data_IF_417267540550
#
_entry.id   IF_417267540550
#
_cell.length_a   1.000
_cell.length_b   1.000
_cell.length_c   1.000
_cell.angle_alpha   90.00
_cell.angle_beta   90.00
_cell.angle_gamma   90.00
#
_symmetry.space_group_name_H-M   'P 1'
#
loop_
_entity.id
_entity.type
_entity.pdbx_description
1 polymer ?
#
# COMPACT_ATOMS: atom_id res chain seq x y z
N UNK A 1 8.18 -83.47 -28.70
CA UNK A 1 9.41 -83.19 -28.78
C UNK A 1 9.97 -81.65 -29.55
N UNK A 2 9.82 -80.27 -28.20
CA UNK A 2 10.29 -79.50 -28.87
C UNK A 2 9.04 -78.08 -29.53
N UNK A 3 9.22 -77.13 -29.66
CA UNK A 3 9.56 -75.77 -29.37
C UNK A 3 8.49 -75.29 -29.38
N UNK A 4 7.76 -74.24 -28.65
CA UNK A 4 8.63 -72.50 -28.16
C UNK A 4 8.64 -71.70 -28.99
N UNK A 5 7.24 -70.76 -29.19
CA UNK A 5 7.59 -69.47 -29.47
C UNK A 5 7.03 -68.43 -28.26
N UNK A 6 7.65 -67.95 -26.99
CA UNK A 6 7.09 -66.92 -26.18
C UNK A 6 7.45 -65.25 -26.98
N UNK A 7 6.05 -64.57 -27.09
CA UNK A 7 6.60 -63.62 -27.58
C UNK A 7 5.82 -62.50 -25.83
N UNK A 8 7.18 -62.04 -25.87
CA UNK A 8 7.69 -60.84 -24.45
C UNK A 8 6.77 -59.29 -25.02
N UNK A 9 5.76 -59.11 -24.83
CA UNK A 9 4.67 -57.85 -24.50
C UNK A 9 5.44 -57.21 -23.12
N UNK A 10 6.07 -56.16 -22.98
CA UNK A 10 6.52 -55.50 -22.09
C UNK A 10 5.59 -54.19 -22.46
N UNK A 11 4.88 -53.54 -21.69
CA UNK A 11 4.29 -52.38 -21.65
C UNK A 11 4.72 -51.12 -20.92
N UNK A 12 5.36 -50.15 -21.45
CA UNK A 12 6.08 -49.03 -20.75
C UNK A 12 5.21 -48.08 -19.56
N UNK A 13 6.30 -48.67 -17.97
CA UNK A 13 5.76 -47.86 -17.06
C UNK A 13 6.17 -46.54 -17.28
N UNK A 14 7.08 -45.54 -18.52
CA UNK A 14 7.31 -44.22 -18.29
C UNK A 14 6.14 -43.27 -18.51
N UNK A 15 5.16 -43.02 -18.93
CA UNK A 15 4.39 -42.39 -19.57
C UNK A 15 3.72 -41.29 -18.81
N UNK A 16 3.41 -42.02 -17.54
CA UNK A 16 2.27 -41.29 -16.30
C UNK A 16 3.04 -40.32 -15.77
N UNK A 17 4.41 -40.20 -15.52
CA UNK A 17 4.64 -38.92 -14.72
C UNK A 17 4.93 -37.60 -15.79
N UNK A 18 5.41 -37.84 -16.84
CA UNK A 18 5.00 -36.94 -17.80
C UNK A 18 3.68 -36.06 -17.69
N UNK A 19 2.68 -36.65 -17.23
CA UNK A 19 1.66 -35.61 -17.25
C UNK A 19 1.38 -34.64 -15.73
N UNK A 20 1.69 -35.56 -14.98
CA UNK A 20 2.10 -34.51 -13.49
C UNK A 20 2.47 -33.30 -13.45
N UNK A 21 3.91 -33.45 -13.97
CA UNK A 21 4.38 -32.07 -14.10
C UNK A 21 4.24 -31.19 -14.93
N UNK A 22 3.67 -31.20 -16.24
CA UNK A 22 2.69 -30.40 -16.95
C UNK A 22 1.69 -30.19 -16.23
N UNK A 23 1.11 -30.44 -15.45
CA UNK A 23 -0.33 -30.06 -14.29
C UNK A 23 0.41 -29.17 -13.13
N UNK A 24 1.10 -29.34 -12.98
CA UNK A 24 2.21 -28.42 -11.64
C UNK A 24 2.42 -27.36 -12.21
N UNK A 25 3.10 -27.15 -13.42
CA UNK A 25 3.73 -26.14 -14.19
C UNK A 25 2.36 -24.75 -14.63
N UNK A 26 1.35 -25.83 -14.61
CA UNK A 26 0.12 -24.68 -15.19
C UNK A 26 -0.64 -24.68 -13.97
N UNK A 27 -0.85 -25.42 -12.93
CA UNK A 27 -1.19 -24.50 -11.44
C UNK A 27 -0.08 -23.57 -11.20
N UNK A 28 1.20 -23.51 -11.33
CA UNK A 28 2.15 -22.43 -10.86
C UNK A 28 2.05 -21.19 -11.97
N UNK A 29 1.72 -21.46 -13.24
CA UNK A 29 1.36 -20.09 -13.77
C UNK A 29 0.36 -19.61 -13.44
N UNK A 30 -0.92 -20.49 -13.08
CA UNK A 30 -2.21 -19.40 -12.40
C UNK A 30 -1.79 -18.89 -11.59
N UNK A 31 -1.40 -19.21 -10.36
CA UNK A 31 -0.90 -18.63 -9.44
C UNK A 31 -0.23 -17.52 -9.53
N UNK A 32 0.60 -17.46 -10.60
CA UNK A 32 1.45 -16.22 -10.93
C UNK A 32 0.83 -15.47 -12.08
N UNK A 33 -0.56 -15.49 -11.72
CA UNK A 33 -1.53 -14.43 -12.42
C UNK A 33 -0.97 -12.76 -11.72
N UNK A 34 -0.20 -12.63 -12.33
CA UNK A 34 0.42 -10.72 -11.39
C UNK A 34 -0.40 -10.35 -11.70
N UNK A 35 -1.21 -9.62 -10.56
CA UNK A 35 -1.84 -8.02 -10.13
C UNK A 35 -1.06 -7.40 -11.77
N UNK A 36 -1.55 -6.95 -12.44
CA UNK A 36 -1.27 -5.95 -13.12
C UNK A 36 -0.63 -4.92 -12.97
N UNK A 37 0.56 -4.74 -12.38
CA UNK A 37 1.26 -3.53 -11.92
C UNK A 37 0.62 -2.58 -12.83
N UNK A 38 0.59 -1.50 -12.51
CA UNK A 38 0.00 -0.10 -12.62
C UNK A 38 1.41 -0.02 -13.41
N UNK A 39 1.28 0.31 -14.65
CA UNK A 39 3.12 0.50 -15.21
C UNK A 39 3.70 0.50 -14.62
N UNK A 40 4.75 0.58 -13.93
CA UNK A 40 5.86 0.48 -12.84
C UNK A 40 6.61 1.24 -12.81
N UNK A 41 6.46 2.54 -13.44
CA UNK A 41 7.56 4.02 -13.06
C UNK A 41 6.41 4.28 -11.55
N UNK A 42 7.04 4.53 -10.45
CA UNK A 42 7.22 4.71 -9.43
C UNK A 42 6.43 6.43 -9.12
N UNK A 43 5.46 6.61 -8.49
CA UNK A 43 5.52 8.11 -8.59
C UNK A 43 6.33 8.71 -7.70
N UNK A 44 7.01 9.78 -7.65
CA UNK A 44 7.78 10.10 -7.17
C UNK A 44 6.96 11.57 -6.01
N UNK A 45 7.72 11.61 -4.28
CA UNK A 45 6.73 12.70 -4.05
C UNK A 45 6.66 14.18 -4.47
N UNK A 46 7.74 14.28 -5.30
CA UNK A 46 8.23 15.83 -6.37
C UNK A 46 7.51 15.87 -6.82
N UNK A 47 7.00 14.68 -7.75
CA UNK A 47 5.52 14.83 -8.79
C UNK A 47 4.12 15.24 -8.43
N UNK A 48 4.37 15.17 -7.21
CA UNK A 48 3.15 15.63 -6.22
C UNK A 48 3.22 16.73 -5.57
N UNK A 49 4.38 17.49 -5.32
CA UNK A 49 4.96 18.71 -4.93
C UNK A 49 4.65 18.36 -3.60
N UNK A 50 5.24 17.49 -2.86
CA UNK A 50 4.90 17.21 -1.45
C UNK A 50 6.15 17.28 -0.84
N UNK A 51 7.34 16.74 -1.47
CA UNK A 51 8.74 17.05 -0.52
C UNK A 51 9.31 17.58 0.22
N UNK A 52 8.59 18.97 0.36
CA UNK A 52 9.03 19.42 1.24
C UNK A 52 8.20 19.53 2.99
N UNK A 53 6.90 19.17 2.59
CA UNK A 53 5.58 18.94 3.54
C UNK A 53 5.88 17.50 4.12
N UNK A 54 5.72 16.41 3.36
CA UNK A 54 6.48 15.07 3.59
C UNK A 54 7.69 14.36 3.34
N UNK A 55 8.47 14.53 4.07
CA UNK A 55 10.14 14.38 3.31
C UNK A 55 10.26 12.90 3.45
N UNK A 56 9.48 11.93 4.38
CA UNK A 56 9.87 10.67 4.49
C UNK A 56 8.49 9.84 4.50
N UNK A 57 8.28 8.83 3.61
CA UNK A 57 7.09 7.83 3.67
C UNK A 57 7.07 7.36 5.68
N UNK A 58 8.40 7.35 6.38
CA UNK A 58 7.83 7.00 7.66
C UNK A 58 7.21 8.13 8.41
N UNK A 59 7.01 9.57 7.96
CA UNK A 59 5.58 10.95 8.51
C UNK A 59 4.49 10.31 7.81
N UNK A 60 4.08 9.43 7.29
CA UNK A 60 2.61 8.65 7.30
C UNK A 60 2.42 7.64 8.23
N UNK A 61 3.46 7.05 9.06
CA UNK A 61 3.26 6.45 10.06
C UNK A 61 2.96 6.54 11.17
N UNK A 62 1.90 6.07 11.90
CA UNK A 62 0.83 6.81 13.21
C UNK A 62 -0.37 7.24 13.10
N UNK A 63 -1.13 7.49 14.09
CA UNK A 63 -2.38 7.64 14.21
C UNK A 63 -2.76 8.19 13.38
N UNK A 64 -4.51 7.84 13.30
CA UNK A 64 -5.71 8.36 12.08
C UNK A 64 -5.53 10.36 12.63
N UNK A 65 -5.23 10.59 14.02
CA UNK A 65 -5.29 11.93 14.53
C UNK A 65 -4.16 12.47 14.32
N UNK A 66 -3.74 13.95 14.19
CA UNK A 66 -2.44 14.73 14.09
C UNK A 66 -1.67 14.54 12.67
N UNK A 67 -0.26 14.96 12.95
CA UNK A 67 0.14 14.94 12.01
C UNK A 67 -0.18 13.88 10.49
N UNK A 68 0.82 12.53 11.36
CA UNK A 68 0.23 11.20 10.00
C UNK A 68 -0.66 11.56 9.68
N UNK A 69 -2.05 11.59 9.63
CA UNK A 69 -3.17 11.57 9.21
C UNK A 69 -3.43 12.20 8.48
N UNK A 70 -3.24 13.68 8.81
CA UNK A 70 -2.97 14.83 7.59
C UNK A 70 -2.36 14.72 6.85
N UNK A 71 -1.04 14.05 6.33
CA UNK A 71 -0.14 13.85 5.47
C UNK A 71 -0.66 12.50 4.95
N UNK A 72 -1.33 11.42 5.78
CA UNK A 72 -2.24 10.55 4.91
C UNK A 72 -2.40 11.28 3.73
N UNK A 73 -4.16 11.69 4.38
CA UNK A 73 -5.46 12.97 3.75
C UNK A 73 -4.73 13.49 2.83
N UNK A 74 -3.08 14.67 3.09
CA UNK A 74 -2.99 15.33 1.90
C UNK A 74 -2.26 14.29 0.82
N UNK A 75 -1.21 13.14 0.84
CA UNK A 75 -0.68 12.64 -0.17
C UNK A 75 -1.96 11.80 -0.93
N UNK A 76 -3.07 11.74 -0.22
CA UNK A 76 -4.20 11.21 -0.87
C UNK A 76 -4.91 11.56 -1.82
N UNK A 77 -5.19 13.34 -1.81
CA UNK A 77 -5.88 14.64 -2.14
C UNK A 77 -4.84 15.21 -3.60
N UNK A 78 -3.84 15.01 -2.86
CA UNK A 78 -2.60 15.46 -4.27
C UNK A 78 -2.66 13.89 -5.01
N UNK A 79 -2.53 12.76 -4.99
CA UNK A 79 -2.48 11.87 -5.51
C UNK A 79 -3.63 11.73 -6.47
N UNK A 80 -4.79 11.85 -5.78
CA UNK A 80 -6.06 11.83 -6.36
C UNK A 80 -5.73 13.38 -7.76
N UNK A 81 -5.61 14.15 -7.40
CA UNK A 81 -5.75 15.60 -8.41
C UNK A 81 -4.46 14.97 -9.26
N UNK A 82 -3.72 14.40 -9.05
CA UNK A 82 -2.43 14.10 -9.96
C UNK A 82 -2.89 12.89 -11.30
N UNK A 83 -3.60 12.15 -10.43
CA UNK A 83 -4.58 10.82 -11.37
C UNK A 83 -5.84 11.89 -12.16
N UNK A 84 -6.73 12.60 -11.81
CA UNK A 84 -7.56 13.03 -12.48
C UNK A 84 -7.04 14.35 -13.30
N UNK A 85 -5.63 14.61 -13.30
CA UNK A 85 -4.71 15.55 -14.39
C UNK A 85 -5.49 17.29 -14.48
N UNK A 86 -6.39 17.60 -12.62
CA UNK A 86 -6.25 18.92 -12.67
C UNK A 86 -5.04 20.06 -12.39
N UNK A 87 -5.37 20.55 -13.95
CA UNK A 87 -4.35 21.68 -13.75
C UNK A 87 -4.07 22.62 -12.31
N UNK A 88 -5.04 22.90 -11.74
CA UNK A 88 -5.17 23.58 -10.44
C UNK A 88 -4.60 23.28 -9.74
N UNK A 89 -3.83 22.16 -9.10
CA UNK A 89 -4.02 21.05 -8.50
C UNK A 89 -2.52 20.37 -8.18
N UNK A 90 -1.90 20.38 -9.76
CA UNK A 90 -0.55 19.63 -9.63
C UNK A 90 0.48 20.41 -10.69
N UNK A 91 1.42 20.57 -10.67
CA UNK A 91 2.18 20.19 -11.74
C UNK A 91 2.48 19.45 -13.01
N UNK A 92 1.32 18.50 -12.64
CA UNK A 92 1.85 17.69 -13.71
C UNK A 92 0.90 18.02 -15.22
N UNK A 93 1.33 17.74 -16.23
CA UNK A 93 1.28 17.86 -17.54
C UNK A 93 0.40 17.01 -17.83
N UNK A 94 -1.02 17.26 -18.59
CA UNK A 94 -2.38 15.90 -18.69
C UNK A 94 -1.58 15.76 -20.16
N UNK A 95 -0.72 15.79 -20.57
CA UNK A 95 0.18 15.22 -21.40
C UNK A 95 1.62 14.19 -21.10
N UNK A 96 1.48 13.87 -19.85
CA UNK A 96 2.89 12.87 -19.20
C UNK A 96 2.30 12.03 -19.66
N UNK A 97 2.86 10.94 -20.01
CA UNK A 97 2.95 9.62 -20.31
C UNK A 97 1.93 8.79 -19.16
N UNK A 98 3.17 9.11 -18.22
CA UNK A 98 2.35 8.41 -16.82
C UNK A 98 1.29 8.41 -16.30
N UNK A 99 0.58 9.77 -15.90
CA UNK A 99 -0.85 10.41 -16.10
C UNK A 99 -1.79 10.25 -17.25
N UNK A 100 -1.69 9.59 -17.86
CA UNK A 100 -1.89 8.95 -19.39
C UNK A 100 -2.28 7.41 -19.28
N UNK A 101 -1.10 6.79 -18.94
CA UNK A 101 -1.24 5.54 -18.68
C UNK A 101 -2.22 5.10 -17.05
N UNK A 102 -2.38 5.51 -16.41
CA UNK A 102 -2.93 5.92 -14.85
C UNK A 102 -4.08 5.89 -15.09
N UNK A 103 -4.87 7.25 -16.01
CA UNK A 103 -6.08 7.00 -16.39
C UNK A 103 -6.41 5.77 -17.31
N UNK A 104 -5.74 5.61 -18.14
CA UNK A 104 -5.91 4.29 -18.79
C UNK A 104 -6.31 2.71 -18.31
N UNK A 105 -5.45 2.64 -16.91
CA UNK A 105 -5.57 1.93 -15.83
C UNK A 105 -7.20 1.93 -15.47
N UNK A 106 -7.25 3.25 -14.87
CA UNK A 106 -8.33 3.26 -14.40
C UNK A 106 -9.63 3.10 -14.90
N UNK A 107 -9.98 3.59 -16.08
CA UNK A 107 -10.88 3.33 -17.22
C UNK A 107 -10.59 1.72 -18.20
N UNK A 108 -9.62 1.25 -18.07
CA UNK A 108 -9.97 0.04 -18.76
C UNK A 108 -9.69 -1.03 -18.26
N UNK A 109 -8.98 -0.70 -16.71
CA UNK A 109 -9.06 -2.24 -16.02
C UNK A 109 -10.61 -2.87 -15.61
N UNK A 110 -10.02 -4.13 -15.03
CA UNK A 110 -11.10 -4.79 -14.96
C UNK A 110 -11.88 -4.45 -13.71
N UNK A 111 -13.34 -4.26 -13.81
CA UNK A 111 -14.09 -3.81 -12.71
C UNK A 111 -14.19 -3.73 -10.91
N UNK A 112 -13.30 -5.29 -11.02
CA UNK A 112 -13.20 -6.25 -9.67
C UNK A 112 -12.17 -5.80 -9.00
N UNK A 113 -10.98 -5.14 -9.57
CA UNK A 113 -9.56 -5.00 -9.52
C UNK A 113 -9.37 -3.45 -8.64
N UNK A 114 -8.81 -3.63 -7.22
CA UNK A 114 -7.86 -2.46 -7.05
C UNK A 114 -6.79 -2.17 -7.60
N UNK A 115 -6.39 -1.16 -7.73
CA UNK A 115 -4.86 -0.97 -7.92
C UNK A 115 -3.96 -0.22 -7.24
N UNK A 116 -2.42 -0.66 -7.02
CA UNK A 116 -1.98 0.19 -6.23
C UNK A 116 -0.75 0.93 -6.80
N UNK A 117 -0.54 1.82 -6.08
CA UNK A 117 0.85 2.77 -6.28
C UNK A 117 1.82 2.69 -5.63
N UNK A 118 3.01 2.93 -6.29
CA UNK A 118 4.09 2.90 -5.39
C UNK A 118 4.55 4.61 -5.17
N UNK A 119 4.94 5.24 -3.91
CA UNK A 119 5.19 6.59 -3.91
C UNK A 119 6.31 6.45 -3.12
N UNK A 120 7.58 6.85 -4.16
CA UNK A 120 9.13 6.62 -3.59
C UNK A 120 9.29 8.62 -3.11
N UNK A 121 9.87 8.11 -1.59
CA UNK A 121 10.15 9.97 -1.02
C UNK A 121 11.82 10.12 -1.58
N UNK A 122 12.52 11.06 -1.09
CA UNK A 122 13.59 11.71 -1.80
C UNK A 122 14.76 10.88 -0.27
N UNK A 123 14.25 10.59 0.62
CA UNK A 123 15.67 9.56 1.08
C UNK A 123 15.17 8.08 1.10
N UNK A 124 14.85 7.64 0.43
CA UNK A 124 14.38 6.52 -0.57
C UNK A 124 13.29 5.59 0.31
N UNK A 125 12.88 6.11 1.01
CA UNK A 125 11.96 5.13 1.60
C UNK A 125 10.20 5.32 0.50
N UNK A 126 10.01 4.61 0.58
CA UNK A 126 8.09 4.02 -0.24
C UNK A 126 7.42 3.81 0.82
N UNK A 127 5.73 3.73 0.19
CA UNK A 127 4.76 3.40 0.71
C UNK A 127 3.82 2.97 -0.35
N UNK A 128 3.13 2.11 -0.57
CA UNK A 128 1.50 1.54 -1.38
C UNK A 128 0.80 2.29 -0.96
N UNK A 129 0.08 2.78 -2.13
CA UNK A 129 -1.24 3.61 -1.96
C UNK A 129 -2.22 2.75 -2.78
N UNK A 130 -3.19 2.70 -2.14
CA UNK A 130 -4.17 1.15 -3.01
C UNK A 130 -4.98 2.34 -3.49
N UNK A 131 -5.91 2.54 -4.73
CA UNK A 131 -6.73 2.40 -5.46
C UNK A 131 -7.70 1.93 -4.90
N UNK A 132 -8.60 2.56 -4.35
CA UNK A 132 -10.30 1.14 -3.83
C UNK A 132 -11.15 2.10 -4.64
N UNK A 133 -12.02 1.46 -5.32
CA UNK A 133 -13.44 1.68 -6.31
C UNK A 133 -14.50 2.43 -5.07
N UNK A 134 -14.06 3.42 -5.50
CA UNK A 134 -15.55 4.13 -5.00
C UNK A 134 -16.99 3.77 -5.24
N UNK A 135 -17.98 3.18 -3.99
CA UNK A 135 -19.05 2.29 -4.04
C UNK A 135 -20.08 3.18 -4.58
N UNK A 136 -20.49 4.25 -4.21
CA UNK A 136 -21.46 5.12 -4.67
C UNK A 136 -21.47 6.01 -5.97
N UNK A 137 -21.35 5.21 -7.14
CA UNK A 137 -21.00 5.88 -8.52
C UNK A 137 -22.07 6.44 -8.72
N UNK A 138 -22.79 7.94 -8.48
CA UNK A 138 -23.60 8.71 -9.36
C UNK A 138 -23.51 8.18 -10.45
N UNK A 139 -24.60 7.77 -11.01
CA UNK A 139 -24.21 7.90 -13.07
C UNK A 139 -24.75 9.36 -13.72
N UNK A 140 -24.75 9.99 -13.24
CA UNK A 140 -25.51 11.40 -13.04
C UNK A 140 -24.44 12.29 -13.26
N UNK A 141 -23.34 11.77 -12.48
CA UNK A 141 -22.72 12.97 -12.19
C UNK A 141 -20.93 12.36 -12.59
N UNK A 142 -20.80 12.70 -13.63
CA UNK A 142 -19.44 12.33 -14.61
C UNK A 142 -18.51 13.04 -13.91
N UNK A 143 -17.92 13.83 -12.91
CA UNK A 143 -17.29 14.43 -12.37
C UNK A 143 -17.04 13.87 -11.31
N UNK A 144 -17.43 12.59 -11.27
CA UNK A 144 -17.45 11.92 -9.73
C UNK A 144 -15.69 11.21 -9.85
N UNK A 145 -15.13 10.98 -9.05
CA UNK A 145 -14.36 9.94 -9.37
C UNK A 145 -14.14 8.77 -9.01
N UNK A 146 -13.60 7.59 -9.67
CA UNK A 146 -13.94 6.71 -9.65
C UNK A 146 -13.56 5.21 -8.51
N UNK A 147 -12.07 5.96 -8.73
CA UNK A 147 -11.38 5.37 -7.25
C UNK A 147 -10.98 6.56 -6.11
N UNK A 148 -10.68 6.58 -5.19
CA UNK A 148 -10.49 6.86 -3.88
C UNK A 148 -8.52 5.96 -3.50
N UNK A 149 -7.72 6.96 -3.32
CA UNK A 149 -6.04 6.77 -3.17
C UNK A 149 -5.82 6.32 -1.37
N UNK A 150 -5.60 5.06 -1.17
CA UNK A 150 -6.16 5.15 0.23
C UNK A 150 -4.63 4.12 0.53
N UNK A 151 -4.02 5.13 1.38
CA UNK A 151 -2.78 5.05 1.97
C UNK A 151 -2.13 4.16 3.04
N UNK A 152 -1.80 2.75 2.91
CA UNK A 152 -1.49 2.11 3.62
C UNK A 152 0.56 2.53 4.56
N UNK A 153 -0.33 2.52 5.89
CA UNK A 153 1.05 2.50 6.37
C UNK A 153 1.89 1.53 6.74
N UNK A 154 0.96 0.72 6.77
CA UNK A 154 2.16 -0.65 6.93
C UNK A 154 2.66 -1.28 6.36
N UNK A 155 2.46 -0.89 5.04
CA UNK A 155 3.76 -0.72 3.53
C UNK A 155 4.69 -0.08 3.85
N UNK A 156 4.98 1.13 4.49
CA UNK A 156 6.35 1.51 4.42
C UNK A 156 7.75 0.89 4.66
N UNK A 157 8.44 0.80 3.50
CA UNK A 157 10.00 0.51 3.45
C UNK A 157 10.69 1.51 3.72
N UNK A 158 12.15 1.46 4.27
CA UNK A 158 12.92 2.29 4.42
C UNK A 158 13.83 1.43 4.11
N UNK A 159 15.49 2.03 3.22
CA UNK A 159 17.06 1.09 3.22
C UNK A 159 16.92 0.62 4.70
N UNK A 160 17.85 -0.04 4.88
CA UNK A 160 18.02 -0.92 5.88
C UNK A 160 17.34 -1.07 7.14
N UNK A 161 16.22 -1.24 6.66
CA UNK A 161 15.26 -1.96 7.88
C UNK A 161 14.49 -2.72 6.91
N UNK A 162 13.75 -3.97 7.88
CA UNK A 162 13.18 -5.24 7.54
C UNK A 162 11.82 -4.54 7.74
N UNK A 163 11.19 -3.53 8.53
CA UNK A 163 10.02 -3.04 8.67
C UNK A 163 10.20 -1.79 9.69
N UNK A 164 9.26 -0.52 9.00
CA UNK A 164 9.50 0.34 10.08
C UNK A 164 7.95 0.27 11.01
N UNK A 165 9.29 0.44 12.36
CA UNK A 165 8.12 0.19 13.72
C UNK A 165 6.65 0.66 13.93
N UNK A 166 5.62 0.64 13.97
CA UNK A 166 4.45 1.03 14.16
C UNK A 166 3.70 0.98 15.35
N UNK A 167 5.01 1.12 16.55
CA UNK A 167 3.88 1.29 18.05
C UNK A 167 5.54 1.08 18.60
N UNK A 168 5.14 1.81 20.47
CA UNK A 168 6.51 1.89 21.28
C UNK A 168 7.07 0.39 21.29
N UNK A 169 6.52 -0.56 21.53
CA UNK A 169 7.43 -1.60 22.44
C UNK A 169 8.08 -2.44 21.05
N UNK A 170 8.06 -1.90 19.56
CA UNK A 170 8.89 -2.04 18.78
C UNK A 170 10.52 -1.72 18.61
N UNK A 171 10.35 -0.02 19.26
CA UNK A 171 11.65 0.92 19.82
C UNK A 171 12.55 0.07 20.56
N UNK A 172 12.17 -0.81 21.96
CA UNK A 172 12.71 -0.86 22.50
C UNK A 172 13.82 -2.17 21.94
N UNK A 173 15.06 -1.67 22.07
CA UNK A 173 16.32 -2.22 21.59
C UNK A 173 16.88 -2.30 20.21
N UNK A 174 15.78 -1.32 19.17
CA UNK A 174 15.74 -0.72 18.16
C UNK A 174 17.02 -0.21 17.88
N UNK A 175 18.03 -0.20 17.37
CA UNK A 175 19.03 0.38 16.40
C UNK A 175 19.13 0.50 15.22
N UNK A 176 19.00 2.03 14.46
CA UNK A 176 19.46 1.84 13.00
C UNK A 176 20.56 2.38 13.00
N UNK A 177 21.44 1.38 12.25
CA UNK A 177 22.74 2.06 11.49
C UNK A 177 22.63 2.87 9.71
N UNK A 178 22.13 3.34 9.36
CA UNK A 178 21.70 3.82 8.34
C UNK A 178 21.57 5.21 8.35
N UNK A 179 21.13 5.94 6.61
CA UNK A 179 21.57 7.55 6.53
C UNK A 179 20.30 8.28 7.85
N UNK A 180 21.01 9.35 8.06
CA UNK A 180 20.77 10.11 9.35
C UNK A 180 19.44 10.89 8.83
N UNK A 181 18.93 10.57 7.33
CA UNK A 181 17.76 11.07 7.05
C UNK A 181 16.50 10.37 7.58
N UNK A 182 16.89 8.79 7.75
CA UNK A 182 15.60 7.92 7.88
C UNK A 182 15.83 7.87 9.45
N UNK A 183 16.91 7.94 10.46
CA UNK A 183 17.19 8.26 11.79
C UNK A 183 16.21 9.05 12.28
N UNK A 184 16.39 10.15 11.50
CA UNK A 184 15.44 11.43 11.96
C UNK A 184 14.38 11.11 11.61
N UNK A 185 13.52 10.61 10.99
CA UNK A 185 12.16 10.29 10.36
C UNK A 185 11.56 9.26 11.91
N UNK A 186 12.89 7.96 12.13
CA UNK A 186 12.45 7.41 12.95
C UNK A 186 12.41 8.10 14.44
N UNK A 187 13.29 8.78 14.80
CA UNK A 187 13.25 10.18 15.34
C UNK A 187 11.90 10.53 16.19
N UNK A 188 11.12 11.30 14.93
CA UNK A 188 10.02 11.77 14.69
C UNK A 188 8.65 10.64 15.04
N UNK A 189 9.16 9.79 14.74
CA UNK A 189 7.91 8.62 14.44
C UNK A 189 7.76 8.21 15.81
N UNK A 190 9.01 7.77 16.72
CA UNK A 190 9.50 7.77 17.94
C UNK A 190 8.01 8.45 18.75
N UNK A 191 8.58 9.92 18.71
CA UNK A 191 8.18 11.31 19.55
C UNK A 191 6.69 11.19 19.21
N UNK A 192 6.32 10.83 17.99
CA UNK A 192 4.47 11.11 17.28
C UNK A 192 4.21 9.66 18.80
N UNK A 193 4.16 8.53 18.37
CA UNK A 193 3.93 7.50 19.08
C UNK A 193 3.67 7.63 20.67
N UNK A 194 4.69 8.52 21.36
CA UNK A 194 5.04 8.57 22.88
C UNK A 194 4.24 9.68 23.28
N UNK A 195 3.78 10.87 22.42
CA UNK A 195 2.90 11.55 22.07
C UNK A 195 0.77 11.16 22.39
N UNK A 196 0.85 10.67 21.27
CA UNK A 196 -0.41 9.58 21.41
C UNK A 196 -0.45 8.90 22.41
N UNK A 197 0.43 7.89 22.80
CA UNK A 197 0.40 6.79 24.32
C UNK A 197 0.45 7.40 25.41
N UNK A 198 0.29 8.73 25.16
CA UNK A 198 0.45 9.81 26.67
C UNK A 198 -1.55 10.44 26.59
N UNK A 199 -1.61 10.54 25.26
CA UNK A 199 -2.76 11.25 24.83
C UNK A 199 -4.01 10.49 25.70
N UNK A 200 -3.70 9.02 25.25
CA UNK A 200 -4.61 7.91 25.22
C UNK A 200 -4.88 7.62 26.71
N UNK A 201 -3.51 7.54 28.02
CA UNK A 201 -3.49 7.88 28.89
C UNK A 201 -4.44 8.44 29.64
N UNK A 202 -4.06 9.76 29.17
CA UNK A 202 -5.39 11.40 29.50
C UNK A 202 -6.50 10.85 29.65
N UNK A 203 -7.19 10.18 28.48
CA UNK A 203 -8.76 9.92 28.42
C UNK A 203 -8.93 8.53 29.23
N UNK A 204 -7.92 7.94 29.41
CA UNK A 204 -8.50 6.52 30.27
C UNK A 204 -8.65 7.11 31.69
N UNK A 205 -7.18 8.36 31.73
CA UNK A 205 -8.06 8.55 33.47
C UNK A 205 -8.88 9.50 33.57
N UNK A 206 -9.31 10.48 32.96
CA UNK A 206 -11.02 11.08 32.44
C UNK A 206 -12.13 10.20 32.63
N UNK A 207 -12.04 9.07 32.25
CA UNK A 207 -13.17 8.36 32.20
C UNK A 207 -13.69 7.38 33.11
N UNK A 208 -12.70 7.08 33.98
CA UNK A 208 -12.25 6.13 34.94
C UNK A 208 -13.06 7.15 36.67
N UNK A 209 -12.98 8.21 36.30
CA UNK A 209 -13.39 8.96 37.67
C UNK A 209 -14.81 9.45 37.44
N UNK A 210 -15.20 8.17 37.18
CA UNK A 210 -17.08 8.29 36.73
C UNK A 210 -18.07 8.27 37.57
N UNK A 211 -18.35 9.88 38.40
CA UNK A 211 -19.38 10.80 39.05
C UNK A 211 -20.20 10.57 37.85
N UNK A 212 -21.52 9.67 38.69
CA UNK A 212 -22.11 9.86 37.59
C UNK A 212 -23.01 11.25 37.53
N UNK A 213 -23.07 11.79 36.54
CA UNK A 213 -23.77 13.41 36.15
C UNK A 213 -25.03 12.82 35.60
N UNK A 214 -26.01 12.89 37.32
CA UNK A 214 -26.95 12.72 37.31
C UNK A 214 -27.75 14.11 36.70
N UNK A 215 -28.46 13.53 35.87
CA UNK A 215 -29.14 14.32 34.59
C UNK A 215 -30.51 15.05 35.73
N UNK A 216 -30.18 15.78 36.42
CA UNK A 216 -30.86 17.06 36.65
C UNK A 216 -32.32 16.90 35.92
N UNK A 217 -33.23 17.22 35.63
CA UNK A 217 -34.19 17.78 34.52
C UNK A 217 -34.60 18.51 34.43
N UNK A 218 -35.52 18.93 33.50
CA UNK A 218 -36.09 20.06 33.29
C UNK A 218 -37.49 19.13 32.35
#
# INVERSE_FOLDING_TARGET
MARLIKAVCIPSIGSWFLLLAAQQLLVQSLAAQQVPDVPGEAVRIADLGLEDEIPSAIDLVGPDHGSPGRNRELLAHRLQCWIDGVESCTFADPNDDRVRDMRRFLVRGPMDRDGTVIVYFRDQTRIDVSLVRTAELNRADWEQPVYRPEVLPETVQAPGLSAVPLSLGQFTGFEYDGTPAIEAALGRLEDRLEASAEQDRTVASDSSDGRPRLLQGQ
#
